data_IF_669104310554
#
_entry.id   IF_669104310554
#
_cell.length_a   1.000
_cell.length_b   1.000
_cell.length_c   1.000
_cell.angle_alpha   90.00
_cell.angle_beta   90.00
_cell.angle_gamma   90.00
#
_symmetry.space_group_name_H-M   'P 1'
#
loop_
_entity.id
_entity.type
_entity.pdbx_description
1 polymer ?
#
# COMPACT_ATOMS: atom_id res chain seq x y z
N UNK A 1 -28.30 28.98 2.78
CA UNK A 1 -26.49 28.71 1.20
C UNK A 1 -25.54 28.40 2.32
N UNK A 2 -24.93 29.09 2.65
CA UNK A 2 -23.61 28.73 3.11
C UNK A 2 -23.13 27.86 5.13
N UNK A 3 -24.65 28.43 5.53
CA UNK A 3 -24.75 27.35 6.41
C UNK A 3 -25.27 26.12 6.01
N UNK A 4 -26.34 25.64 5.28
CA UNK A 4 -26.59 24.93 4.29
C UNK A 4 -25.57 23.85 3.87
N UNK A 5 -24.67 24.69 2.96
CA UNK A 5 -23.60 23.56 2.71
C UNK A 5 -22.80 23.22 3.69
N UNK A 6 -22.73 23.74 4.71
CA UNK A 6 -21.69 23.21 5.90
C UNK A 6 -22.31 21.82 6.68
N UNK A 7 -23.67 22.15 6.42
CA UNK A 7 -24.56 21.41 7.39
C UNK A 7 -24.72 19.90 6.33
N UNK A 8 -24.83 20.04 5.30
CA UNK A 8 -24.94 18.61 3.70
C UNK A 8 -23.36 18.21 3.60
N UNK A 9 -22.48 19.18 4.21
CA UNK A 9 -20.81 18.57 4.00
C UNK A 9 -20.24 17.32 5.48
N UNK A 10 -21.21 18.30 6.42
CA UNK A 10 -21.20 17.68 8.10
C UNK A 10 -22.20 16.24 7.95
N UNK A 11 -23.34 16.36 7.25
CA UNK A 11 -24.06 15.22 7.84
C UNK A 11 -23.12 14.09 6.30
N UNK A 12 -22.59 14.47 5.83
CA UNK A 12 -21.54 13.49 4.65
C UNK A 12 -20.03 13.30 4.69
N UNK A 13 -19.64 13.82 5.90
CA UNK A 13 -18.53 13.89 6.24
C UNK A 13 -17.84 12.22 5.71
N UNK A 14 -18.25 11.18 5.93
CA UNK A 14 -17.67 9.69 5.87
C UNK A 14 -17.24 9.44 3.86
N UNK A 15 -18.08 10.39 3.44
CA UNK A 15 -18.55 10.03 1.92
C UNK A 15 -16.85 10.93 1.47
N UNK A 16 -15.99 11.41 2.34
CA UNK A 16 -14.94 12.57 1.92
C UNK A 16 -13.49 11.74 2.63
N UNK A 17 -12.75 11.53 1.90
CA UNK A 17 -11.26 10.71 2.35
C UNK A 17 -11.01 11.72 3.49
N UNK A 18 -10.60 11.02 4.72
CA UNK A 18 -9.88 12.12 5.53
C UNK A 18 -8.39 10.95 6.01
N UNK A 19 -7.41 11.41 6.82
CA UNK A 19 -6.04 10.91 7.12
C UNK A 19 -6.28 9.89 8.19
N UNK A 20 -7.57 9.47 8.74
CA UNK A 20 -8.00 8.68 9.31
C UNK A 20 -8.53 7.55 9.11
N UNK A 21 -8.84 7.68 7.94
CA UNK A 21 -9.52 6.38 7.69
C UNK A 21 -8.87 5.61 6.43
N UNK A 22 -9.01 4.11 6.46
CA UNK A 22 -7.79 3.33 5.32
C UNK A 22 -8.67 3.61 4.56
N UNK A 23 -7.62 4.03 3.29
CA UNK A 23 -7.52 4.12 1.64
C UNK A 23 -7.70 2.54 1.04
N UNK A 24 -9.72 2.28 0.11
CA UNK A 24 -9.99 1.60 -0.26
C UNK A 24 -10.20 -0.34 0.27
N UNK A 25 -10.57 0.50 1.80
CA UNK A 25 -10.79 -1.11 2.45
C UNK A 25 -12.60 -1.13 1.88
N UNK A 26 -12.76 -1.04 1.05
CA UNK A 26 -14.24 -1.65 0.41
C UNK A 26 -14.11 -3.16 0.17
N UNK A 27 -14.92 -3.19 1.54
CA UNK A 27 -15.75 -5.19 1.45
C UNK A 27 -16.28 -5.31 0.38
N UNK A 28 -16.03 -6.60 -0.11
CA UNK A 28 -16.52 -7.02 -1.23
C UNK A 28 -16.23 -6.56 -2.80
N UNK A 29 -15.26 -5.61 -2.90
CA UNK A 29 -14.34 -5.49 -3.50
C UNK A 29 -13.03 -6.40 -3.71
N UNK A 30 -12.48 -6.50 -3.01
CA UNK A 30 -11.24 -7.49 -3.22
C UNK A 30 -11.31 -8.11 -4.89
N UNK A 31 -10.06 -7.96 -5.24
CA UNK A 31 -9.49 -8.63 -6.79
C UNK A 31 -8.80 -10.09 -6.49
N UNK A 32 -9.08 -11.32 -6.62
CA UNK A 32 -8.55 -12.11 -6.72
C UNK A 32 -7.79 -12.09 -7.88
N UNK A 33 -6.24 -12.29 -7.57
CA UNK A 33 -5.55 -12.26 -9.07
C UNK A 33 -4.93 -13.70 -8.96
N UNK A 34 -5.33 -14.97 -9.86
CA UNK A 34 -5.03 -16.21 -9.58
C UNK A 34 -3.92 -16.34 -11.25
N UNK A 35 -2.48 -17.00 -10.82
CA UNK A 35 -1.46 -17.34 -11.80
C UNK A 35 -2.18 -18.24 -12.35
N UNK A 36 -1.33 -18.20 -13.65
CA UNK A 36 -1.86 -19.65 -14.65
C UNK A 36 -0.84 -20.68 -14.48
N UNK A 37 -0.52 -20.71 -13.57
CA UNK A 37 0.95 -21.69 -13.20
C UNK A 37 0.63 -22.41 -12.02
N UNK A 38 1.01 -23.64 -12.02
CA UNK A 38 1.26 -24.79 -10.70
C UNK A 38 2.74 -24.34 -9.92
N UNK A 39 2.34 -24.77 -8.94
CA UNK A 39 3.91 -24.78 -8.06
C UNK A 39 4.45 -26.08 -8.62
N UNK A 40 6.00 -26.11 -8.81
CA UNK A 40 6.96 -24.92 -8.30
C UNK A 40 6.59 -23.48 -8.94
N UNK A 41 6.50 -22.25 -8.57
CA UNK A 41 6.99 -20.94 -9.25
C UNK A 41 8.02 -20.38 -9.60
N UNK A 42 7.66 -19.90 -11.47
CA UNK A 42 8.83 -19.58 -11.85
C UNK A 42 10.05 -19.05 -10.57
N UNK A 43 11.60 -18.92 -10.74
CA UNK A 43 12.26 -18.77 -9.61
C UNK A 43 12.22 -17.29 -9.87
N UNK A 44 11.83 -16.29 -8.03
CA UNK A 44 11.57 -15.09 -8.59
C UNK A 44 12.50 -14.22 -9.40
N UNK A 45 12.18 -12.95 -9.78
CA UNK A 45 13.23 -12.27 -10.67
C UNK A 45 13.84 -11.37 -9.08
N UNK A 46 14.71 -11.80 -8.50
CA UNK A 46 15.60 -11.22 -7.71
C UNK A 46 16.23 -10.16 -7.92
N UNK A 47 15.56 -9.22 -8.57
CA UNK A 47 16.47 -7.97 -8.81
C UNK A 47 16.62 -7.37 -7.60
N UNK A 48 17.63 -6.88 -7.18
CA UNK A 48 18.20 -6.19 -6.31
C UNK A 48 17.62 -4.85 -6.17
N UNK A 49 16.94 -3.89 -5.51
CA UNK A 49 16.30 -2.88 -5.95
C UNK A 49 17.09 -1.75 -6.51
N UNK A 50 17.47 -0.97 -7.37
CA UNK A 50 18.49 0.04 -7.52
C UNK A 50 18.63 0.65 -6.40
N UNK A 51 19.79 1.25 -6.25
CA UNK A 51 19.71 1.91 -4.95
C UNK A 51 19.61 3.49 -5.48
N UNK A 52 18.75 4.11 -4.29
CA UNK A 52 18.34 5.30 -4.15
C UNK A 52 18.77 6.33 -3.39
N UNK A 53 19.33 7.54 -4.36
CA UNK A 53 20.48 8.68 -3.80
C UNK A 53 19.57 8.85 -2.14
N UNK A 54 20.24 9.16 -0.67
CA UNK A 54 19.74 9.66 0.30
C UNK A 54 18.55 10.31 0.52
N UNK A 55 18.65 11.35 -0.41
CA UNK A 55 17.42 12.41 -1.19
C UNK A 55 16.30 11.60 -1.02
N UNK A 56 16.52 11.20 -2.14
CA UNK A 56 15.16 9.99 -2.77
C UNK A 56 14.87 9.41 -1.81
N UNK A 57 15.58 8.73 -0.78
CA UNK A 57 15.25 7.93 0.42
C UNK A 57 14.48 8.26 1.60
N UNK A 58 14.73 9.74 1.52
CA UNK A 58 14.17 10.28 3.06
C UNK A 58 12.66 10.46 2.57
N UNK A 59 12.65 11.23 1.09
CA UNK A 59 11.10 11.46 0.30
C UNK A 59 10.60 10.23 0.62
N UNK A 60 10.94 9.24 0.25
CA UNK A 60 10.34 7.68 -0.26
C UNK A 60 10.09 7.40 0.85
N UNK A 61 10.21 6.99 1.94
CA UNK A 61 10.42 6.92 3.52
C UNK A 61 8.99 7.43 4.33
N UNK A 62 9.29 8.95 3.85
CA UNK A 62 7.74 9.75 4.16
C UNK A 62 6.64 9.41 3.60
N UNK A 63 6.56 8.42 2.08
CA UNK A 63 5.10 8.32 1.66
C UNK A 63 4.56 6.88 2.18
N UNK A 64 5.77 6.04 2.16
CA UNK A 64 5.60 4.98 2.49
C UNK A 64 5.26 4.94 4.03
N UNK A 65 5.55 5.53 4.84
CA UNK A 65 5.06 5.63 6.53
C UNK A 65 3.55 6.23 5.98
N UNK A 66 3.13 7.48 4.96
CA UNK A 66 1.51 7.51 4.79
C UNK A 66 0.86 6.19 4.25
N UNK A 67 1.19 5.89 3.41
CA UNK A 67 0.47 4.84 2.72
C UNK A 67 0.65 2.96 3.67
N UNK A 68 1.51 3.23 4.97
CA UNK A 68 1.45 2.11 5.57
C UNK A 68 0.14 2.78 6.74
N UNK A 69 0.16 4.22 7.19
CA UNK A 69 -1.04 4.47 8.03
C UNK A 69 -2.41 4.49 7.41
N UNK A 70 -2.63 4.79 5.84
CA UNK A 70 -4.31 4.56 5.18
C UNK A 70 -3.99 3.02 4.76
N UNK A 71 -3.29 2.06 5.61
CA UNK A 71 -3.76 0.72 5.11
C UNK A 71 -3.32 0.14 3.70
N UNK A 72 -2.75 1.21 2.70
CA UNK A 72 -2.58 0.60 1.36
C UNK A 72 -1.23 -0.14 1.39
N UNK A 73 0.18 -0.06 2.10
CA UNK A 73 0.61 -0.78 2.50
C UNK A 73 0.97 -1.29 3.78
N UNK A 74 1.51 -2.51 3.73
CA UNK A 74 1.98 -3.48 5.56
C UNK A 74 2.75 -3.62 5.00
N UNK A 75 3.57 -4.31 5.90
CA UNK A 75 4.63 -5.04 6.45
C UNK A 75 4.70 -6.25 6.31
N UNK A 76 5.38 -7.22 5.72
CA UNK A 76 5.67 -9.04 5.29
C UNK A 76 6.96 -9.10 6.00
N UNK A 77 6.60 -10.37 6.51
CA UNK A 77 7.50 -10.80 7.50
C UNK A 77 8.83 -11.68 6.42
N UNK A 78 9.72 -12.16 6.84
CA UNK A 78 10.42 -13.07 5.62
C UNK A 78 10.02 -14.26 5.29
N UNK A 79 8.78 -15.04 6.82
CA UNK A 79 8.84 -16.09 6.63
C UNK A 79 7.07 -15.94 6.25
N UNK A 80 6.45 -15.09 6.39
CA UNK A 80 5.24 -14.85 6.14
C UNK A 80 4.56 -15.59 4.90
N UNK A 81 3.80 -16.73 5.26
CA UNK A 81 3.30 -17.28 3.83
C UNK A 81 1.73 -16.40 3.50
N UNK A 82 2.02 -15.49 2.22
CA UNK A 82 1.26 -14.58 1.84
C UNK A 82 0.50 -15.36 0.33
N UNK A 83 -0.84 -15.63 0.61
CA UNK A 83 -1.80 -16.36 -0.52
C UNK A 83 -1.60 -14.95 -2.05
N UNK A 84 -0.01 -14.76 -2.05
CA UNK A 84 0.09 -14.04 -3.85
C UNK A 84 -1.01 -12.80 -3.76
N UNK A 85 -1.40 -11.92 -3.35
CA UNK A 85 -1.67 -10.37 -3.49
C UNK A 85 -0.29 -9.92 -3.78
N UNK A 86 -0.28 -9.61 -5.64
CA UNK A 86 1.25 -9.10 -6.19
C UNK A 86 2.17 -8.47 -5.07
N UNK A 87 2.91 -8.99 -4.02
CA UNK A 87 4.06 -8.14 -3.52
C UNK A 87 4.56 -7.36 -3.73
N UNK A 88 4.41 -6.06 -3.82
CA UNK A 88 5.36 -5.42 -4.24
C UNK A 88 6.84 -4.99 -3.15
N UNK A 89 7.85 -5.72 -3.23
CA UNK A 89 8.27 -5.89 -2.46
C UNK A 89 9.43 -4.77 -2.55
N UNK A 90 9.36 -3.71 -1.50
CA UNK A 90 10.26 -2.93 -1.29
C UNK A 90 11.55 -3.80 -1.15
N UNK A 91 11.89 -3.70 -1.24
CA UNK A 91 13.90 -4.23 -0.64
C UNK A 91 15.00 -2.92 -0.51
N UNK A 92 15.16 -2.70 0.93
CA UNK A 92 16.71 -1.78 0.62
C UNK A 92 17.85 -2.22 0.73
N UNK A 93 18.69 -1.84 -0.64
CA UNK A 93 20.37 -2.16 0.23
C UNK A 93 20.56 -0.98 0.83
N UNK A 94 20.60 -2.02 2.51
CA UNK A 94 21.57 -1.14 3.12
C UNK A 94 23.24 -1.12 3.04
N UNK A 95 23.80 -0.04 1.78
CA UNK A 95 25.09 -0.48 1.92
C UNK A 95 26.27 -0.56 3.08
N UNK A 96 26.50 -1.36 2.93
CA UNK A 96 27.74 -0.95 3.99
C UNK A 96 29.03 -0.85 3.77
#
# INVERSE_FOLDING_TARGET
MKEELIEILFQHREAFASDNEPLGVIKGHEVDIMLNVERPYPPRLRRPAYSASPRAREELEIHIDELMKLGVLRKVEHNEEVQFTTPVIITWNNDK
#
